data_IF_819211101565
#
_entry.id   IF_819211101565
#
_cell.length_a   1.000
_cell.length_b   1.000
_cell.length_c   1.000
_cell.angle_alpha   90.00
_cell.angle_beta   90.00
_cell.angle_gamma   90.00
#
_symmetry.space_group_name_H-M   'P 1'
#
loop_
_entity.id
_entity.type
_entity.pdbx_description
1 polymer ?
#
# COMPACT_ATOMS: atom_id res chain seq x y z
N UNK A 1 -1.40 -20.03 -25.70
CA UNK A 1 -2.50 -18.76 -25.82
C UNK A 1 -1.24 -16.90 -26.10
N UNK A 2 -1.57 -16.48 -27.74
CA UNK A 2 -0.84 -15.55 -27.65
C UNK A 2 -1.46 -14.30 -26.78
N UNK A 3 -0.84 -13.63 -26.12
CA UNK A 3 -1.45 -11.86 -25.63
C UNK A 3 -2.74 -11.16 -26.26
N UNK A 4 -2.14 -11.32 -27.85
CA UNK A 4 -2.50 -10.58 -28.36
C UNK A 4 -4.29 -11.08 -28.83
N UNK A 5 -4.56 -12.44 -28.68
CA UNK A 5 -4.97 -13.51 -28.84
C UNK A 5 -6.15 -13.37 -28.06
N UNK A 6 -5.93 -13.28 -26.56
CA UNK A 6 -7.31 -12.82 -25.39
C UNK A 6 -7.12 -11.72 -24.96
N UNK A 7 -6.08 -10.83 -25.70
CA UNK A 7 -6.93 -9.01 -25.44
C UNK A 7 -8.36 -9.38 -26.53
N UNK A 8 -7.93 -9.64 -27.77
CA UNK A 8 -9.43 -9.40 -28.98
C UNK A 8 -10.52 -10.36 -28.29
N UNK A 9 -9.77 -11.47 -27.62
CA UNK A 9 -11.47 -12.28 -27.03
C UNK A 9 -11.91 -11.72 -26.08
N UNK A 10 -11.24 -10.68 -25.17
CA UNK A 10 -12.00 -9.54 -24.25
C UNK A 10 -12.35 -8.72 -24.88
N UNK A 11 -11.71 -8.07 -25.53
CA UNK A 11 -12.00 -6.62 -26.26
C UNK A 11 -13.50 -7.01 -27.09
N UNK A 12 -13.77 -8.06 -27.68
CA UNK A 12 -15.26 -8.93 -28.21
C UNK A 12 -16.52 -8.82 -27.43
N UNK A 13 -15.92 -9.52 -25.96
CA UNK A 13 -17.29 -9.49 -24.86
C UNK A 13 -17.92 -8.44 -24.08
N UNK A 14 -16.64 -7.38 -23.82
CA UNK A 14 -16.82 -6.50 -23.57
C UNK A 14 -17.19 -4.75 -24.02
N UNK A 15 -18.92 -4.38 -23.78
CA UNK A 15 -18.89 -3.21 -24.43
C UNK A 15 -18.44 -1.78 -23.57
N UNK A 16 -16.64 -1.68 -23.85
CA UNK A 16 -15.97 -0.90 -22.68
C UNK A 16 -16.17 0.24 -22.08
N UNK A 17 -16.54 0.77 -23.41
CA UNK A 17 -16.83 2.73 -23.00
C UNK A 17 -17.86 3.15 -21.75
N UNK A 18 -18.65 1.98 -21.29
CA UNK A 18 -19.19 2.45 -19.80
C UNK A 18 -18.54 1.63 -19.03
N UNK A 19 -17.77 0.45 -18.67
CA UNK A 19 -17.29 -0.59 -17.95
C UNK A 19 -15.71 0.80 -17.21
N UNK A 20 -15.19 1.45 -18.52
CA UNK A 20 -13.59 1.86 -18.65
C UNK A 20 -14.34 2.90 -17.08
N UNK A 21 -15.10 4.10 -18.11
CA UNK A 21 -15.18 5.27 -16.93
C UNK A 21 -15.78 4.86 -15.25
N UNK A 22 -16.87 3.59 -15.17
CA UNK A 22 -17.29 3.01 -14.34
C UNK A 22 -15.93 2.40 -13.24
N UNK A 23 -14.67 2.03 -13.43
CA UNK A 23 -13.94 1.61 -12.87
C UNK A 23 -12.87 2.36 -12.73
N UNK A 24 -12.65 3.64 -13.46
CA UNK A 24 -11.96 4.59 -12.67
C UNK A 24 -12.47 5.46 -11.80
N UNK A 25 -13.99 5.52 -11.96
CA UNK A 25 -14.59 6.27 -10.85
C UNK A 25 -15.03 5.85 -9.22
N UNK A 26 -14.61 4.15 -9.49
CA UNK A 26 -14.71 3.86 -8.32
C UNK A 26 -13.33 3.53 -7.76
N UNK A 27 -12.10 3.53 -8.57
CA UNK A 27 -10.82 2.95 -8.21
C UNK A 27 -10.71 4.64 -7.36
N UNK A 28 -11.24 5.63 -7.92
CA UNK A 28 -11.02 6.78 -7.42
C UNK A 28 -11.25 7.21 -6.53
N UNK A 29 -12.47 6.46 -6.10
CA UNK A 29 -13.73 6.30 -5.02
C UNK A 29 -13.35 6.34 -3.42
N UNK A 30 -12.64 4.39 -4.14
CA UNK A 30 -12.23 3.17 -2.81
C UNK A 30 -10.45 4.17 -2.64
N UNK A 31 -9.35 5.03 -3.33
CA UNK A 31 -8.77 5.13 -2.85
C UNK A 31 -8.52 6.21 -2.21
N UNK A 32 -9.29 7.19 -2.34
CA UNK A 32 -9.88 8.59 -1.70
C UNK A 32 -10.18 7.88 -0.49
N UNK A 33 -11.20 7.17 -0.06
CA UNK A 33 -11.64 6.58 1.00
C UNK A 33 -10.45 5.72 2.05
N UNK A 34 -9.90 5.33 0.97
CA UNK A 34 -8.52 4.79 2.04
C UNK A 34 -7.35 5.91 2.70
N UNK A 35 -7.30 6.73 2.08
CA UNK A 35 -6.55 7.57 2.13
C UNK A 35 -6.70 8.56 3.11
N UNK A 36 -8.17 9.05 3.12
CA UNK A 36 -8.82 9.73 4.28
C UNK A 36 -9.05 9.00 5.65
N UNK A 37 -8.74 7.79 5.25
CA UNK A 37 -9.52 6.73 6.68
C UNK A 37 -10.35 6.40 6.64
N UNK A 38 -11.68 6.60 5.60
CA UNK A 38 -12.82 6.67 5.67
C UNK A 38 -12.71 5.21 5.46
N UNK A 39 -12.85 4.05 6.22
CA UNK A 39 -13.22 3.02 6.05
C UNK A 39 -14.34 2.15 5.37
N UNK A 40 -15.37 2.73 6.31
CA UNK A 40 -16.83 2.25 6.12
C UNK A 40 -16.89 3.35 4.44
N UNK A 41 -16.71 3.88 4.07
CA UNK A 41 -17.27 4.41 3.00
C UNK A 41 -16.60 3.98 2.19
N UNK A 42 -15.30 3.46 2.36
CA UNK A 42 -14.55 2.36 1.21
C UNK A 42 -15.13 1.38 1.21
N UNK A 43 -16.14 0.31 2.57
CA UNK A 43 -16.48 -1.01 2.25
C UNK A 43 -17.82 -0.73 0.94
N UNK A 44 -18.40 0.79 1.52
CA UNK A 44 -19.85 0.83 0.95
C UNK A 44 -19.66 0.92 -0.95
N UNK A 45 -18.30 1.64 -1.04
CA UNK A 45 -17.76 1.79 -2.92
C UNK A 45 -17.54 0.14 -3.51
N UNK A 46 -16.71 -0.68 -2.21
CA UNK A 46 -16.61 -1.79 -2.88
C UNK A 46 -17.76 -2.39 -3.13
N UNK A 47 -18.54 -2.67 -2.19
CA UNK A 47 -20.21 -2.98 -2.40
C UNK A 47 -20.59 -2.61 -3.42
N UNK A 48 -21.04 -1.22 -3.58
CA UNK A 48 -21.21 -0.58 -4.52
C UNK A 48 -21.10 -1.20 -6.19
N UNK A 49 -19.55 -1.05 -5.71
CA UNK A 49 -19.19 -1.40 -7.69
C UNK A 49 -19.39 -3.09 -8.34
N UNK A 50 -19.45 -4.26 -6.83
CA UNK A 50 -19.87 -4.65 -7.11
C UNK A 50 -21.05 -5.19 -7.69
N UNK A 51 -22.19 -4.53 -7.00
CA UNK A 51 -23.28 -4.50 -7.63
C UNK A 51 -23.75 -4.48 -8.63
N UNK A 52 -22.85 -3.30 -9.78
CA UNK A 52 -22.82 -2.56 -11.03
C UNK A 52 -22.28 -3.75 -12.21
N UNK A 53 -21.77 -4.93 -11.44
CA UNK A 53 -21.44 -5.56 -12.33
C UNK A 53 -22.31 -7.29 -12.50
N UNK A 54 -23.38 -7.21 -11.79
CA UNK A 54 -24.43 -8.51 -11.68
C UNK A 54 -24.85 -8.57 -12.87
N UNK A 55 -24.89 -7.56 -13.47
CA UNK A 55 -25.46 -7.68 -15.03
C UNK A 55 -25.08 -8.26 -15.98
N UNK A 56 -23.37 -8.63 -15.54
CA UNK A 56 -22.13 -8.70 -16.85
C UNK A 56 -21.85 -10.56 -16.48
N UNK A 57 -21.75 -11.23 -17.67
CA UNK A 57 -21.47 -12.63 -17.51
C UNK A 57 -20.33 -13.36 -16.46
N UNK A 58 -20.64 -14.17 -15.60
CA UNK A 58 -19.78 -14.31 -13.92
C UNK A 58 -18.43 -14.26 -14.91
N UNK A 59 -17.98 -15.14 -15.73
CA UNK A 59 -16.45 -15.07 -15.72
C UNK A 59 -15.81 -13.92 -16.09
N UNK A 60 -16.70 -12.45 -16.88
CA UNK A 60 -15.81 -11.81 -16.68
C UNK A 60 -16.09 -10.57 -15.75
N UNK A 61 -16.92 -10.62 -14.92
CA UNK A 61 -17.24 -10.38 -12.94
C UNK A 61 -16.03 -10.57 -12.25
N UNK A 62 -16.03 -11.99 -12.59
CA UNK A 62 -14.50 -12.20 -11.92
C UNK A 62 -13.40 -11.89 -11.96
N UNK A 63 -13.23 -11.66 -13.22
CA UNK A 63 -11.89 -11.38 -13.79
C UNK A 63 -11.94 -10.00 -13.51
N UNK A 64 -12.57 -8.88 -13.84
CA UNK A 64 -13.07 -8.15 -13.68
C UNK A 64 -12.38 -7.35 -12.38
N UNK A 65 -13.39 -8.11 -11.09
CA UNK A 65 -13.29 -8.08 -9.68
C UNK A 65 -11.82 -8.26 -9.41
N UNK A 66 -10.79 -8.93 -9.80
CA UNK A 66 -10.12 -9.53 -9.72
C UNK A 66 -8.79 -8.27 -9.95
N UNK A 67 -9.01 -8.61 -10.94
CA UNK A 67 -8.33 -7.11 -11.34
C UNK A 67 -8.26 -5.54 -10.58
N UNK A 68 -9.63 -5.29 -10.01
CA UNK A 68 -9.77 -4.36 -9.25
C UNK A 68 -9.35 -4.42 -8.03
N UNK A 69 -9.83 -5.32 -7.38
CA UNK A 69 -9.25 -5.34 -5.73
C UNK A 69 -7.75 -5.49 -5.80
N UNK A 70 -7.30 -6.38 -6.74
CA UNK A 70 -5.44 -6.37 -6.62
C UNK A 70 -4.78 -4.89 -6.95
N UNK A 71 -6.05 -4.40 -7.79
CA UNK A 71 -5.24 -2.81 -7.99
C UNK A 71 -4.91 -1.95 -7.12
N UNK A 72 -6.15 -2.21 -6.22
CA UNK A 72 -5.83 -1.16 -4.90
C UNK A 72 -4.93 -1.61 -3.72
N UNK A 73 -4.57 -3.04 -3.72
CA UNK A 73 -3.40 -3.49 -2.80
C UNK A 73 -1.97 -3.03 -3.74
N UNK A 74 -1.95 -2.64 -4.97
CA UNK A 74 -0.62 -2.56 -5.67
C UNK A 74 -0.88 -1.08 -5.41
N UNK A 75 -1.31 -0.39 -5.29
CA UNK A 75 -1.82 1.24 -5.33
C UNK A 75 -1.43 1.26 -3.60
N UNK A 76 -1.85 0.64 -2.52
CA UNK A 76 -1.42 1.19 -1.48
C UNK A 76 0.10 0.82 -1.21
N UNK A 77 0.68 -0.04 -1.85
CA UNK A 77 1.87 -0.82 -1.77
C UNK A 77 3.03 0.47 -2.57
N UNK A 78 2.66 0.82 -3.45
CA UNK A 78 3.25 1.76 -5.01
C UNK A 78 3.46 3.11 -3.56
N UNK A 79 2.28 3.95 -2.77
CA UNK A 79 2.65 4.48 -1.90
C UNK A 79 3.25 4.35 -0.97
N UNK A 80 3.38 3.26 -0.05
CA UNK A 80 4.49 2.55 0.76
C UNK A 80 6.22 2.88 -0.25
N UNK A 81 6.12 2.22 -1.18
CA UNK A 81 7.83 2.13 -1.65
C UNK A 81 7.84 3.76 -1.71
N UNK A 82 7.20 4.55 -2.51
CA UNK A 82 7.69 6.41 -2.90
C UNK A 82 7.56 6.79 -1.66
N UNK A 83 7.41 6.42 -0.62
CA UNK A 83 7.33 6.90 0.99
C UNK A 83 8.45 6.62 1.52
N UNK A 84 9.45 5.01 0.94
CA UNK A 84 10.54 4.28 1.71
C UNK A 84 10.29 3.93 2.79
N UNK A 85 8.53 3.41 2.88
CA UNK A 85 7.91 2.98 4.17
C UNK A 85 7.64 1.71 4.14
N UNK A 86 8.02 1.03 3.33
CA UNK A 86 7.47 -0.40 2.59
C UNK A 86 8.58 -1.25 3.68
N UNK A 87 8.04 -1.95 4.13
CA UNK A 87 8.37 -3.31 5.00
C UNK A 87 8.22 -4.53 5.02
N UNK A 88 9.11 -5.55 4.66
CA UNK A 88 8.81 -6.77 4.64
C UNK A 88 7.31 -7.74 5.05
N UNK A 89 7.07 -7.39 5.85
CA UNK A 89 5.91 -7.73 6.61
C UNK A 89 4.36 -7.12 5.68
N UNK A 90 4.40 -5.86 5.76
CA UNK A 90 3.66 -5.07 4.63
C UNK A 90 3.33 -6.02 3.39
N UNK A 91 4.27 -6.18 2.43
CA UNK A 91 4.68 -6.94 1.40
C UNK A 91 4.42 -8.42 1.60
N UNK A 92 4.47 -8.84 2.70
CA UNK A 92 4.24 -10.38 2.89
C UNK A 92 2.17 -10.35 2.65
N UNK A 93 2.03 -9.62 3.95
CA UNK A 93 0.29 -9.70 3.57
C UNK A 93 -0.20 -9.18 2.20
N UNK A 94 0.43 -8.05 1.99
CA UNK A 94 -0.17 -8.08 0.78
C UNK A 94 -0.17 -8.62 -0.48
N UNK A 95 0.90 -9.81 -0.40
CA UNK A 95 1.01 -11.34 -1.85
C UNK A 95 -0.24 -11.98 -1.29
N UNK A 96 0.31 -12.20 0.29
CA UNK A 96 -1.08 -12.87 0.90
C UNK A 96 -2.35 -12.52 0.80
N UNK A 97 -2.94 -11.73 0.97
CA UNK A 97 -4.21 -11.12 0.37
C UNK A 97 -4.36 -11.28 -1.39
N UNK A 98 -3.45 -11.25 -2.16
CA UNK A 98 -3.06 -11.40 -3.58
C UNK A 98 -3.75 -12.85 -3.61
N UNK A 99 -2.97 -13.45 -2.90
CA UNK A 99 -3.00 -14.80 -3.19
C UNK A 99 -4.52 -15.11 -2.62
N UNK A 100 -4.65 -14.77 -2.10
CA UNK A 100 -6.51 -14.93 -1.89
C UNK A 100 -7.58 -14.66 -2.40
N UNK A 101 -7.42 -13.73 -2.99
CA UNK A 101 -8.30 -12.64 -4.27
C UNK A 101 -8.67 -13.51 -4.92
N UNK A 102 -7.04 -14.36 -5.51
CA UNK A 102 -7.28 -15.56 -6.71
C UNK A 102 -7.77 -16.67 -6.51
N UNK A 103 -8.55 -16.97 -5.47
CA UNK A 103 -9.28 -18.28 -5.23
C UNK A 103 -10.32 -17.91 -5.14
N UNK A 104 -11.02 -16.83 -5.33
CA UNK A 104 -12.15 -16.24 -5.32
C UNK A 104 -12.86 -16.53 -6.84
N UNK A 105 -14.03 -16.92 -6.74
CA UNK A 105 -14.45 -17.74 -8.25
C UNK A 105 -15.49 -16.78 -8.48
N UNK A 106 -16.23 -16.37 -7.23
CA UNK A 106 -17.62 -15.66 -7.88
C UNK A 106 -17.73 -14.20 -6.55
N UNK A 107 -19.09 -13.47 -7.68
CA UNK A 107 -19.39 -12.48 -6.65
C UNK A 107 -19.47 -12.33 -5.31
N UNK A 108 -20.29 -13.24 -4.89
CA UNK A 108 -20.81 -13.22 -3.30
C UNK A 108 -19.07 -13.55 -2.50
N UNK A 109 -18.38 -14.24 -2.86
CA UNK A 109 -16.73 -14.48 -1.98
C UNK A 109 -16.42 -12.47 -1.75
N UNK A 110 -16.31 -12.17 -3.14
CA UNK A 110 -15.78 -10.74 -2.86
C UNK A 110 -16.76 -9.85 -1.91
N UNK A 111 -17.86 -9.81 -2.12
CA UNK A 111 -19.23 -9.10 -1.33
C UNK A 111 -18.81 -9.75 0.29
N UNK A 112 -18.83 -10.97 0.21
CA UNK A 112 -18.57 -11.21 2.07
C UNK A 112 -16.60 -10.84 2.56
N UNK A 113 -16.63 -11.10 1.66
CA UNK A 113 -14.56 -10.58 2.16
C UNK A 113 -14.46 -8.79 2.08
N UNK A 114 -15.66 -8.16 1.70
CA UNK A 114 -15.15 -6.38 2.05
C UNK A 114 -14.56 -5.95 3.07
N UNK A 115 -15.37 -6.41 4.23
CA UNK A 115 -14.91 -5.90 5.48
C UNK A 115 -13.44 -6.33 6.01
N UNK A 116 -13.32 -7.69 5.83
CA UNK A 116 -12.32 -8.69 6.19
C UNK A 116 -10.96 -7.77 4.99
N UNK A 117 -11.28 -7.61 3.75
CA UNK A 117 -9.99 -6.96 2.65
C UNK A 117 -9.95 -5.24 3.41
N UNK A 118 -10.95 -4.82 3.56
CA UNK A 118 -10.67 -3.17 4.18
C UNK A 118 -9.99 -3.49 5.51
N UNK A 119 -10.19 -4.04 6.27
CA UNK A 119 -9.42 -3.95 7.76
C UNK A 119 -8.09 -5.19 7.70
N UNK A 120 -8.03 -5.83 6.12
CA UNK A 120 -6.78 -6.17 6.20
C UNK A 120 -5.31 -4.95 5.78
N UNK A 121 -6.61 -4.23 4.73
CA UNK A 121 -5.24 -3.16 4.36
C UNK A 121 -4.99 -2.04 4.99
N UNK A 122 -6.30 -1.80 6.14
CA UNK A 122 -6.24 -1.06 7.50
C UNK A 122 -4.92 -1.17 8.23
N UNK A 123 -5.13 -3.07 8.57
CA UNK A 123 -4.36 -2.96 9.79
C UNK A 123 -2.78 -3.75 9.11
N UNK A 124 -2.71 -4.25 8.16
CA UNK A 124 -1.53 -4.25 7.69
C UNK A 124 -0.80 -4.12 7.07
N UNK A 125 -1.41 -2.53 6.07
CA UNK A 125 -0.81 -1.98 4.77
C UNK A 125 -0.54 -0.87 5.27
N UNK A 126 -2.06 0.09 5.74
CA UNK A 126 -1.39 1.59 6.34
C UNK A 126 -1.04 1.30 7.64
N UNK A 127 -1.70 0.66 8.11
CA UNK A 127 -1.33 1.09 10.22
C UNK A 127 -0.11 0.69 10.45
N UNK A 128 1.06 0.27 9.51
CA UNK A 128 2.49 0.70 9.55
C UNK A 128 2.66 1.95 9.23
N UNK A 129 1.91 2.76 9.36
CA UNK A 129 2.05 4.11 9.62
C UNK A 129 1.76 4.26 11.07
N UNK A 130 0.35 3.60 11.85
CA UNK A 130 -0.16 3.79 12.92
C UNK A 130 0.39 3.23 14.19
N UNK A 131 1.46 2.27 13.81
CA UNK A 131 2.38 1.82 15.18
C UNK A 131 3.06 3.17 15.56
N UNK A 132 2.80 4.50 15.27
CA UNK A 132 3.21 5.73 15.46
C UNK A 132 2.42 6.49 16.12
N UNK A 133 0.43 5.93 15.51
CA UNK A 133 -0.35 7.26 16.23
C UNK A 133 -0.31 7.58 17.95
N UNK A 134 0.11 9.16 18.08
CA UNK A 134 0.08 9.18 19.52
C UNK A 134 1.59 9.77 19.59
N UNK A 135 2.62 9.77 19.12
CA UNK A 135 4.02 10.17 18.95
C UNK A 135 4.91 10.65 17.67
N UNK A 136 4.03 11.93 17.51
CA UNK A 136 4.71 12.47 16.09
C UNK A 136 6.38 13.29 16.27
N UNK A 137 6.98 12.62 17.10
CA UNK A 137 8.42 12.71 17.25
C UNK A 137 8.95 11.54 16.56
N UNK A 138 8.22 10.35 16.54
CA UNK A 138 8.58 9.47 15.19
C UNK A 138 8.47 9.33 14.22
N UNK A 139 7.67 9.48 14.15
CA UNK A 139 6.93 10.08 12.26
C UNK A 139 7.66 11.02 12.22
N UNK A 140 7.87 12.10 12.85
CA UNK A 140 8.90 13.22 12.17
C UNK A 140 10.14 12.92 12.06
N UNK A 141 11.35 12.02 13.06
CA UNK A 141 12.10 11.48 13.17
C UNK A 141 12.59 10.23 12.12
N UNK A 142 10.95 9.43 11.50
CA UNK A 142 11.40 8.39 10.44
C UNK A 142 10.88 9.31 8.96
N UNK A 143 10.23 10.34 8.74
CA UNK A 143 10.18 11.90 7.58
C UNK A 143 11.63 12.05 7.16
N UNK A 144 12.41 12.48 8.46
CA UNK A 144 13.64 13.40 8.56
C UNK A 144 15.21 12.49 8.05
N UNK A 145 14.97 11.13 8.58
CA UNK A 145 15.84 10.42 8.28
C UNK A 145 15.55 10.12 6.75
N UNK A 146 14.27 9.69 5.94
CA UNK A 146 14.30 9.33 4.54
C UNK A 146 14.39 10.75 3.74
N UNK A 147 14.51 11.74 4.22
CA UNK A 147 14.60 13.06 3.67
C UNK A 147 15.80 13.24 3.39
N UNK A 148 17.01 12.83 4.17
CA UNK A 148 18.28 12.95 4.86
C UNK A 148 19.29 11.85 4.62
N UNK A 149 18.89 11.02 3.68
CA UNK A 149 19.70 9.15 3.37
C UNK A 149 20.87 9.79 2.78
N UNK A 150 20.52 10.62 2.03
CA UNK A 150 21.81 10.78 1.13
C UNK A 150 22.92 11.95 1.70
N UNK A 151 22.91 12.77 2.80
CA UNK A 151 23.72 13.41 3.62
C UNK A 151 24.50 13.03 3.86
N UNK A 152 25.26 13.77 4.33
CA UNK A 152 26.67 13.04 5.47
C UNK A 152 26.19 13.75 6.82
N UNK A 153 25.07 14.50 7.12
CA UNK A 153 25.30 15.10 8.38
C UNK A 153 23.83 14.29 9.19
N UNK A 154 23.62 13.41 8.70
CA UNK A 154 22.27 12.35 9.61
C UNK A 154 23.17 11.56 10.84
N UNK A 155 23.20 11.81 11.68
CA UNK A 155 23.35 11.17 13.00
C UNK A 155 22.44 11.13 13.89
N UNK A 156 22.40 10.26 14.96
CA UNK A 156 21.67 10.56 15.79
C UNK A 156 20.80 11.82 16.80
N UNK A 157 22.72 12.43 17.18
CA UNK A 157 22.47 14.17 17.82
C UNK A 157 21.99 15.14 16.70
N UNK A 158 22.17 15.16 15.62
CA UNK A 158 21.33 16.14 14.24
C UNK A 158 19.33 15.81 14.51
N UNK A 159 19.26 14.38 14.48
CA UNK A 159 17.81 13.89 14.17
C UNK A 159 17.05 14.74 15.94
N UNK A 160 17.89 14.28 16.83
CA UNK A 160 17.34 14.54 18.49
C UNK A 160 17.50 16.33 18.04
N UNK A 161 18.30 17.15 17.82
CA UNK A 161 17.86 18.53 17.48
C UNK A 161 16.95 19.54 16.74
N UNK A 162 16.70 18.71 15.38
CA UNK A 162 15.70 18.92 14.83
C UNK A 162 14.62 18.55 14.96
N UNK A 163 14.62 17.45 16.03
CA UNK A 163 12.90 17.51 17.09
C UNK A 163 12.64 17.74 18.78
N UNK A 164 14.12 18.25 18.74
CA UNK A 164 13.76 19.58 19.80
C UNK A 164 13.65 18.23 20.93
N UNK A 165 14.05 17.41 20.68
CA UNK A 165 14.30 16.04 22.21
C UNK A 165 15.61 16.35 22.23
N UNK A 166 15.78 15.20 23.54
CA UNK A 166 16.90 14.69 23.71
C UNK A 166 17.25 13.24 23.00
N UNK A 167 18.59 13.00 22.99
CA UNK A 167 19.32 11.66 22.24
C UNK A 167 18.41 10.46 22.74
N UNK A 168 18.35 10.19 24.16
CA UNK A 168 18.18 9.41 25.51
C UNK A 168 16.71 9.21 24.62
N UNK A 169 15.56 10.45 24.79
CA UNK A 169 14.11 10.01 24.69
C UNK A 169 14.08 9.53 23.26
N UNK A 170 14.93 9.88 22.12
CA UNK A 170 14.50 9.26 20.44
C UNK A 170 15.16 8.26 20.87
N UNK A 171 16.30 7.57 21.54
CA UNK A 171 17.01 6.31 21.29
C UNK A 171 15.16 5.37 22.35
N UNK A 172 15.10 5.77 23.00
CA UNK A 172 13.50 5.27 23.95
C UNK A 172 12.37 4.86 23.23
N UNK A 173 12.34 5.99 21.95
CA UNK A 173 11.07 5.69 21.25
C UNK A 173 11.32 4.87 20.25
N UNK A 174 12.78 4.91 19.47
CA UNK A 174 12.68 4.08 18.22
C UNK A 174 12.93 2.47 18.84
N UNK A 175 13.48 2.49 20.25
CA UNK A 175 13.22 1.01 21.27
C UNK A 175 11.68 0.75 21.58
N UNK A 176 11.00 1.49 22.18
CA UNK A 176 9.68 0.64 22.02
C UNK A 176 8.85 0.53 21.00
N UNK A 177 9.26 1.49 19.81
CA UNK A 177 8.31 1.66 19.08
C UNK A 177 8.49 0.48 17.18
N UNK A 178 9.68 0.46 17.29
CA UNK A 178 10.86 -0.49 16.46
C UNK A 178 11.38 -1.43 16.62
N UNK A 179 11.32 -1.41 18.04
CA UNK A 179 12.57 -2.45 18.36
C UNK A 179 14.21 -2.52 18.12
N UNK A 180 14.64 -1.50 17.84
CA UNK A 180 15.97 -0.77 17.03
C UNK A 180 16.42 -0.10 17.46
N UNK A 181 17.50 0.29 17.26
CA UNK A 181 18.71 1.32 17.65
C UNK A 181 18.64 2.51 16.77
N UNK A 182 18.43 3.61 16.95
CA UNK A 182 18.58 4.72 15.84
C UNK A 182 19.50 4.63 15.09
N UNK A 183 21.09 4.48 16.24
CA UNK A 183 22.00 4.45 14.91
C UNK A 183 21.44 3.46 13.85
N UNK A 184 21.57 1.98 13.95
CA UNK A 184 21.45 0.76 13.17
C UNK A 184 20.11 0.78 12.58
N UNK A 185 18.89 1.66 12.58
CA UNK A 185 17.72 2.40 11.64
C UNK A 185 18.50 2.86 10.74
N UNK A 186 18.85 3.98 11.03
CA UNK A 186 19.59 5.09 9.85
C UNK A 186 20.72 3.68 9.03
N UNK A 187 21.74 3.27 9.58
CA UNK A 187 22.34 2.63 8.65
C UNK A 187 21.60 1.74 7.62
N UNK A 188 21.03 0.48 8.11
CA UNK A 188 20.05 -0.19 7.51
C UNK A 188 19.20 1.10 6.30
N UNK A 189 18.79 2.05 6.44
CA UNK A 189 18.05 2.53 5.38
C UNK A 189 19.25 3.29 4.35
N UNK A 190 20.09 3.83 5.08
CA UNK A 190 21.45 4.25 4.05
C UNK A 190 21.84 2.70 3.07
N UNK A 191 21.71 1.85 4.14
CA UNK A 191 22.17 0.35 3.00
C UNK A 191 20.92 -0.03 1.55
N UNK A 192 20.19 0.19 2.14
CA UNK A 192 18.99 0.03 1.59
C UNK A 192 19.23 0.89 0.50
N UNK A 193 19.17 2.07 0.61
CA UNK A 193 19.08 3.02 -0.66
C UNK A 193 20.30 3.10 -1.68
N UNK A 194 21.63 2.65 -1.00
CA UNK A 194 22.91 2.60 -2.02
C UNK A 194 22.63 1.28 -2.37
N UNK A 195 21.84 -0.18 -1.99
CA UNK A 195 21.15 -1.10 -2.96
C UNK A 195 20.40 -0.59 -3.94
N UNK A 196 19.53 0.09 -3.84
CA UNK A 196 18.39 0.55 -4.89
C UNK A 196 19.57 1.34 -5.55
N UNK A 197 19.96 2.24 -5.13
CA UNK A 197 20.82 3.18 -6.50
C UNK A 197 21.70 2.38 -7.10
N UNK A 198 22.22 1.42 -6.78
CA UNK A 198 23.32 -0.13 -7.76
C UNK A 198 22.55 -1.19 -8.64
N UNK A 199 20.75 -0.90 -8.00
CA UNK A 199 20.67 -2.12 -8.95
C UNK A 199 19.76 -1.57 -9.84
N UNK A 200 19.13 -0.17 -9.55
CA UNK A 200 18.04 0.57 -10.48
C UNK A 200 18.33 1.94 -11.19
N UNK A 201 19.15 1.92 -10.78
CA UNK A 201 19.88 3.92 -11.08
C UNK A 201 21.26 3.15 -11.71
N UNK A 202 21.88 3.78 -13.15
CA UNK A 202 22.52 4.04 -13.58
C UNK A 202 24.15 5.10 -13.49
N UNK A 203 23.85 5.25 -12.25
CA UNK A 203 24.47 6.47 -11.27
C UNK A 203 26.11 5.27 -11.26
N UNK A 204 26.83 5.54 -12.08
CA UNK A 204 28.75 5.15 -11.53
C UNK A 204 29.30 6.66 -11.18
#
# INVERSE_FOLDING_TARGET
>A
MKFETASEIFLESIKLSYLDEMIIEYDEKVFNALRQRNYEQCERYLSDFCFELVNIPEEEQVIILKTFFVSIINDMIKIKIRKRRLHSRALAYAYGMIYTIEQWSNISEYLLSISSFVENIKSNIISTEILFEGNHHIERALTLIDEHLEGKVLTVHWLAERLNISTTYLANLFKIHLDEKVSDYILRRKMDEVIYELTYTNKT
#
